data_IF_402388190987
#
_entry.id   IF_402388190987
#
_cell.length_a   1.000
_cell.length_b   1.000
_cell.length_c   1.000
_cell.angle_alpha   90.00
_cell.angle_beta   90.00
_cell.angle_gamma   90.00
#
_symmetry.space_group_name_H-M   'P 1'
#
loop_
_entity.id
_entity.type
_entity.pdbx_description
1 polymer ?
#
# COMPACT_ATOMS: atom_id res chain seq x y z
N UNK A 1 -21.85 41.26 -4.40
CA UNK A 1 -21.09 40.39 -2.87
C UNK A 1 -19.48 40.20 -3.44
N UNK A 2 -18.88 40.72 -2.92
CA UNK A 2 -17.20 40.04 -3.41
C UNK A 2 -16.77 39.04 -2.33
N UNK A 3 -16.29 38.16 -4.06
CA UNK A 3 -15.78 36.44 -3.51
C UNK A 3 -14.91 36.54 -2.21
N UNK A 4 -14.42 35.57 -1.19
CA UNK A 4 -13.82 35.73 -0.32
C UNK A 4 -12.20 35.40 -0.81
N UNK A 5 -11.10 36.24 0.14
CA UNK A 5 -10.05 36.70 -0.70
C UNK A 5 -9.57 35.89 0.74
N UNK A 6 -9.17 34.73 1.25
CA UNK A 6 -8.71 34.29 2.58
C UNK A 6 -7.31 33.55 2.13
N UNK A 7 -6.37 33.92 2.73
CA UNK A 7 -4.76 33.65 2.30
C UNK A 7 -3.90 33.18 3.58
N UNK A 8 -3.03 32.18 3.19
CA UNK A 8 -2.69 31.70 4.63
C UNK A 8 -1.87 32.97 5.66
N UNK A 9 -1.70 33.65 5.00
CA UNK A 9 -0.90 34.68 6.13
C UNK A 9 -1.92 35.26 7.38
N UNK A 10 -3.20 35.26 7.10
CA UNK A 10 -4.26 35.48 7.51
C UNK A 10 -4.53 34.64 8.82
N UNK A 11 -4.56 33.12 8.41
CA UNK A 11 -4.72 32.28 9.27
C UNK A 11 -3.45 31.45 10.17
N UNK A 12 -2.23 32.29 9.54
CA UNK A 12 -1.39 32.29 10.41
C UNK A 12 -1.32 33.48 11.67
N UNK A 13 -1.42 34.61 11.32
CA UNK A 13 -2.16 35.77 12.45
C UNK A 13 -2.67 35.14 13.14
N UNK A 14 -3.62 34.48 13.44
CA UNK A 14 -4.68 33.79 14.34
C UNK A 14 -4.26 32.78 15.16
N UNK A 15 -3.16 32.17 14.75
CA UNK A 15 -2.24 30.75 15.43
C UNK A 15 -3.06 29.43 14.78
N UNK A 16 -3.04 29.47 13.47
CA UNK A 16 -3.28 28.34 13.14
C UNK A 16 -1.91 27.28 13.09
N UNK A 17 -1.66 26.16 13.02
CA UNK A 17 -0.60 25.34 12.64
C UNK A 17 -0.13 25.34 11.44
N UNK A 18 1.17 25.30 10.44
CA UNK A 18 1.83 25.15 9.25
C UNK A 18 0.75 23.50 8.85
N UNK A 19 1.55 23.83 7.40
CA UNK A 19 0.46 22.19 6.95
C UNK A 19 0.37 21.26 7.40
N UNK A 20 -0.76 20.35 7.51
CA UNK A 20 -1.48 20.60 6.45
C UNK A 20 -2.77 21.45 6.55
N UNK A 21 -3.02 22.22 7.50
CA UNK A 21 -4.04 22.57 8.52
C UNK A 21 -4.71 23.93 7.31
N UNK A 22 -3.85 25.01 7.26
CA UNK A 22 -3.58 26.26 6.76
C UNK A 22 -4.70 25.24 5.18
N UNK A 23 -4.25 24.91 4.43
CA UNK A 23 -4.22 24.51 2.98
C UNK A 23 -5.89 24.05 3.20
N UNK A 24 -6.42 23.18 3.83
CA UNK A 24 -7.51 22.33 4.06
C UNK A 24 -8.54 23.61 4.79
N UNK A 25 -8.06 24.55 5.22
CA UNK A 25 -9.33 25.43 5.47
C UNK A 25 -9.04 26.34 4.87
N UNK A 26 -8.51 26.81 3.82
CA UNK A 26 -8.61 27.91 2.76
C UNK A 26 -9.54 27.29 1.65
N UNK A 27 -9.36 25.71 1.36
CA UNK A 27 -10.33 25.17 0.45
C UNK A 27 -11.48 24.70 1.32
N UNK A 28 -12.05 24.49 2.29
CA UNK A 28 -12.96 24.41 2.70
C UNK A 28 -14.05 26.18 3.02
N UNK A 29 -13.50 27.05 3.22
CA UNK A 29 -13.69 28.40 2.89
C UNK A 29 -14.28 28.73 2.31
N UNK A 30 -13.27 28.69 0.84
CA UNK A 30 -13.33 29.35 -0.64
C UNK A 30 -14.43 28.39 -1.00
N UNK A 31 -15.14 27.12 -0.76
CA UNK A 31 -15.73 26.13 -1.55
C UNK A 31 -17.43 26.47 -0.58
N UNK A 32 -17.47 26.99 0.65
CA UNK A 32 -18.41 26.65 1.50
C UNK A 32 -19.47 27.94 1.77
N UNK A 33 -18.13 28.90 1.84
CA UNK A 33 -18.38 30.05 2.43
C UNK A 33 -18.00 31.26 1.73
N UNK A 34 -18.08 31.15 0.75
CA UNK A 34 -17.70 32.06 -0.74
C UNK A 34 -17.83 33.43 -0.36
N UNK A 35 -19.35 33.86 0.38
CA UNK A 35 -19.39 35.43 0.42
C UNK A 35 -19.33 35.89 2.10
N UNK A 36 -18.58 35.08 2.40
CA UNK A 36 -18.09 35.95 4.02
C UNK A 36 -16.97 37.14 3.25
N UNK A 37 -16.99 38.26 4.39
CA UNK A 37 -15.91 38.69 4.56
C UNK A 37 -14.72 38.21 5.07
N UNK A 38 -13.65 38.29 5.27
CA UNK A 38 -12.18 38.07 5.39
C UNK A 38 -12.42 37.80 7.16
N UNK A 39 -12.99 38.81 7.42
CA UNK A 39 -13.32 39.49 8.91
C UNK A 39 -14.18 37.91 9.58
N UNK A 40 -15.39 37.89 9.23
CA UNK A 40 -16.16 36.76 9.16
C UNK A 40 -15.46 35.21 9.41
N UNK A 41 -15.05 34.96 8.34
CA UNK A 41 -14.14 33.80 8.10
C UNK A 41 -12.72 33.52 9.28
N UNK A 42 -12.37 34.99 9.31
CA UNK A 42 -11.23 34.57 10.47
C UNK A 42 -11.82 34.75 11.62
N UNK A 43 -13.07 35.00 11.89
CA UNK A 43 -13.90 35.14 13.33
C UNK A 43 -14.48 33.78 13.52
N UNK A 44 -15.09 33.24 12.65
CA UNK A 44 -15.37 31.66 12.45
C UNK A 44 -13.92 30.99 12.82
N UNK A 45 -12.86 30.85 12.06
CA UNK A 45 -11.46 30.32 11.93
C UNK A 45 -10.92 30.23 13.85
N UNK A 46 -10.78 30.92 14.09
CA UNK A 46 -10.49 31.45 15.59
C UNK A 46 -11.44 30.63 16.91
N UNK A 47 -12.76 30.67 16.57
CA UNK A 47 -13.69 30.03 17.19
C UNK A 47 -13.77 28.39 17.10
N UNK A 48 -13.09 27.86 15.88
CA UNK A 48 -12.85 26.24 15.86
C UNK A 48 -11.36 26.31 16.25
N UNK A 49 -10.39 27.13 16.04
CA UNK A 49 -9.20 27.03 17.01
C UNK A 49 -8.95 26.58 18.46
N UNK A 50 -10.19 27.69 18.97
CA UNK A 50 -10.28 27.80 20.87
C UNK A 50 -11.00 26.18 21.11
N UNK A 51 -11.71 25.81 20.39
CA UNK A 51 -12.95 24.79 20.79
C UNK A 51 -12.94 23.97 19.14
N UNK A 52 -12.12 23.21 18.98
CA UNK A 52 -12.27 22.08 17.68
C UNK A 52 -13.67 21.16 17.56
N UNK A 53 -13.55 20.60 19.33
CA UNK A 53 -14.26 19.58 19.39
C UNK A 53 -15.77 20.04 19.21
N UNK A 54 -16.17 21.42 19.61
CA UNK A 54 -17.47 21.78 19.44
C UNK A 54 -17.68 21.39 17.58
N UNK A 55 -16.90 21.07 16.56
CA UNK A 55 -17.15 21.16 15.30
C UNK A 55 -17.29 19.73 15.02
N UNK A 56 -16.89 19.25 15.82
CA UNK A 56 -16.56 17.43 14.95
C UNK A 56 -17.83 16.90 14.45
N UNK A 57 -18.93 17.12 14.96
CA UNK A 57 -20.15 16.67 14.21
C UNK A 57 -21.20 17.79 13.20
N UNK A 58 -20.24 18.50 12.16
CA UNK A 58 -20.50 19.60 11.59
C UNK A 58 -19.63 19.08 10.03
N UNK A 59 -21.08 18.85 9.05
CA UNK A 59 -20.71 18.35 8.07
C UNK A 59 -19.18 19.09 6.85
N UNK A 60 -19.35 20.08 6.99
CA UNK A 60 -18.64 21.17 6.31
C UNK A 60 -17.39 21.31 7.09
N UNK A 61 -17.17 21.91 8.26
CA UNK A 61 -16.14 22.53 9.43
C UNK A 61 -15.00 20.95 10.00
N UNK A 62 -16.00 19.87 10.62
CA UNK A 62 -15.45 18.57 10.93
C UNK A 62 -13.70 18.43 10.40
N UNK A 63 -13.75 18.73 9.09
CA UNK A 63 -12.30 18.60 8.69
C UNK A 63 -11.05 19.35 9.52
N UNK A 64 -11.60 20.57 9.55
CA UNK A 64 -10.81 21.36 10.22
C UNK A 64 -10.43 21.12 11.21
N UNK A 65 -11.53 20.95 12.36
CA UNK A 65 -12.18 20.33 13.44
C UNK A 65 -10.65 19.09 13.90
N UNK A 66 -10.85 18.04 13.03
CA UNK A 66 -9.94 17.02 13.24
C UNK A 66 -8.33 17.13 12.92
N UNK A 67 -8.45 18.36 12.04
CA UNK A 67 -6.69 18.72 11.75
C UNK A 67 -6.17 19.51 12.98
N UNK A 68 -6.73 20.27 13.60
CA UNK A 68 -6.58 21.03 15.18
C UNK A 68 -6.64 20.16 16.50
N UNK A 69 -7.13 18.99 16.36
CA UNK A 69 -7.42 18.35 17.67
C UNK A 69 -6.03 17.73 17.54
N UNK A 70 -5.35 17.51 18.95
CA UNK A 70 -4.80 16.03 19.10
C UNK A 70 -5.03 15.24 18.12
N UNK A 71 -3.93 15.10 16.95
CA UNK A 71 -4.22 13.12 16.65
C UNK A 71 -4.15 12.57 17.31
N UNK A 72 -5.01 11.51 17.85
CA UNK A 72 -5.13 10.24 18.60
C UNK A 72 -3.85 9.44 17.59
N UNK A 73 -2.29 9.52 18.00
CA UNK A 73 -1.67 8.66 17.56
C UNK A 73 -2.22 7.43 18.16
N UNK A 74 -2.40 6.76 17.40
CA UNK A 74 -2.63 5.32 17.78
C UNK A 74 -1.38 4.52 18.79
N UNK A 75 -1.89 4.58 19.36
CA UNK A 75 -1.03 4.09 20.76
C UNK A 75 -0.03 2.54 20.10
N UNK A 76 -0.46 2.44 19.06
CA UNK A 76 0.75 1.25 18.23
C UNK A 76 1.82 1.46 17.37
N UNK A 77 2.87 2.95 18.05
CA UNK A 77 4.41 2.60 18.10
C UNK A 77 5.14 2.48 19.38
N UNK A 78 4.48 1.32 19.97
CA UNK A 78 5.15 0.66 20.44
C UNK A 78 6.44 -0.38 19.69
N UNK A 79 7.54 0.29 19.28
CA UNK A 79 8.66 0.34 18.68
C UNK A 79 8.99 -1.49 18.81
N UNK A 80 8.57 -2.44 18.54
CA UNK A 80 8.48 -3.97 18.73
C UNK A 80 10.19 -4.74 18.35
N UNK A 81 10.80 -5.03 19.39
CA UNK A 81 12.01 -5.40 19.18
C UNK A 81 12.13 -6.14 18.71
N UNK A 82 12.83 -6.77 18.00
CA UNK A 82 13.77 -8.28 17.48
C UNK A 82 14.02 -9.65 18.52
N UNK A 83 13.52 -10.73 18.69
CA UNK A 83 14.22 -11.73 19.31
C UNK A 83 15.96 -11.53 19.31
N UNK A 84 16.25 -11.93 20.24
CA UNK A 84 18.09 -12.21 20.34
C UNK A 84 18.05 -13.40 19.46
N UNK A 85 17.53 -14.29 19.58
CA UNK A 85 17.56 -15.77 18.69
C UNK A 85 16.47 -15.60 17.57
N UNK A 86 16.99 -16.50 16.27
CA UNK A 86 16.10 -16.47 15.33
C UNK A 86 15.55 -17.69 15.22
N UNK A 87 13.93 -17.82 15.42
CA UNK A 87 13.74 -18.55 14.36
C UNK A 87 14.47 -20.06 13.64
N UNK A 88 13.83 -21.02 14.33
CA UNK A 88 14.87 -22.49 13.70
C UNK A 88 14.21 -22.09 11.80
N UNK A 89 15.33 -22.64 11.25
CA UNK A 89 15.36 -22.53 9.33
C UNK A 89 16.12 -23.61 8.62
N UNK A 90 15.95 -23.85 7.93
CA UNK A 90 16.68 -25.01 7.04
C UNK A 90 17.19 -23.93 5.80
N UNK A 91 18.21 -24.25 5.23
CA UNK A 91 18.49 -23.49 4.27
C UNK A 91 19.06 -25.01 3.20
N UNK A 92 18.26 -24.64 1.78
CA UNK A 92 19.15 -25.86 1.11
C UNK A 92 19.66 -25.25 -0.13
N UNK A 93 21.08 -25.58 -0.49
CA UNK A 93 21.79 -25.38 -1.31
C UNK A 93 22.61 -23.55 -1.23
N UNK A 94 23.17 -23.83 0.04
CA UNK A 94 23.35 -22.37 0.77
C UNK A 94 24.79 -21.86 0.45
N UNK A 95 25.51 -22.68 -0.74
CA UNK A 95 26.09 -22.40 -1.38
C UNK A 95 25.96 -21.33 -3.09
N UNK A 96 24.81 -21.85 -3.15
CA UNK A 96 23.82 -20.79 -4.33
C UNK A 96 23.60 -19.82 -4.28
N UNK A 97 23.42 -18.57 -2.55
CA UNK A 97 22.54 -18.39 -2.33
C UNK A 97 23.54 -16.90 -1.86
N UNK A 98 22.96 -15.71 -2.27
CA UNK A 98 24.02 -14.70 -1.90
C UNK A 98 23.67 -14.08 -0.42
N UNK A 99 24.62 -13.29 -0.13
CA UNK A 99 25.13 -12.97 1.39
C UNK A 99 23.24 -12.28 1.62
N UNK A 100 23.10 -11.19 0.90
CA UNK A 100 21.70 -10.22 1.11
C UNK A 100 20.23 -11.52 1.13
N UNK A 101 20.23 -12.07 0.61
CA UNK A 101 19.07 -12.54 0.86
C UNK A 101 19.39 -13.56 1.91
N UNK A 102 20.42 -14.13 2.17
CA UNK A 102 20.54 -14.73 3.84
C UNK A 102 20.58 -13.93 4.75
N UNK A 103 21.09 -12.56 4.83
CA UNK A 103 21.01 -11.14 5.66
C UNK A 103 19.35 -11.20 5.97
N UNK A 104 18.61 -10.82 5.15
CA UNK A 104 17.14 -11.18 5.15
C UNK A 104 16.84 -12.13 5.86
N UNK A 105 17.00 -13.30 5.44
CA UNK A 105 15.96 -14.07 6.38
C UNK A 105 16.42 -14.48 7.85
N UNK A 106 17.71 -14.28 7.91
CA UNK A 106 18.78 -14.44 9.76
C UNK A 106 18.17 -13.44 10.57
N UNK A 107 17.10 -12.10 9.84
CA UNK A 107 16.76 -10.85 10.05
C UNK A 107 15.32 -10.96 10.23
N UNK A 108 14.73 -12.26 9.53
CA UNK A 108 13.51 -11.81 9.23
C UNK A 108 13.08 -13.00 10.59
N UNK A 109 13.98 -13.99 10.71
CA UNK A 109 13.62 -15.22 11.69
C UNK A 109 14.04 -14.59 13.39
N UNK A 110 14.44 -13.15 13.38
CA UNK A 110 14.13 -12.50 14.67
C UNK A 110 13.04 -11.95 15.01
N UNK A 111 11.83 -11.69 14.12
CA UNK A 111 10.52 -11.21 14.18
C UNK A 111 9.90 -12.20 15.41
N UNK A 112 9.37 -11.05 16.60
CA UNK A 112 8.82 -11.73 17.40
C UNK A 112 7.54 -13.09 17.08
N UNK A 113 6.90 -12.91 15.95
CA UNK A 113 6.00 -13.66 15.08
C UNK A 113 6.75 -14.76 14.68
N UNK A 114 7.56 -14.67 14.28
CA UNK A 114 8.01 -15.81 13.29
C UNK A 114 8.47 -17.81 14.36
N UNK A 115 7.51 -18.43 14.08
CA UNK A 115 7.88 -20.01 14.41
C UNK A 115 8.67 -20.75 13.85
N UNK A 116 9.56 -21.05 12.67
CA UNK A 116 10.08 -21.72 11.85
C UNK A 116 10.38 -21.07 9.82
N UNK A 117 10.91 -21.29 9.47
CA UNK A 117 10.88 -21.06 8.20
C UNK A 117 11.98 -22.34 7.30
N UNK A 118 12.36 -22.16 6.33
CA UNK A 118 13.41 -22.45 5.17
C UNK A 118 13.71 -21.65 4.08
N UNK A 119 14.75 -21.22 3.76
CA UNK A 119 15.42 -20.91 2.16
C UNK A 119 15.98 -21.50 1.42
N UNK A 120 15.02 -21.33 0.37
CA UNK A 120 15.39 -22.41 -0.85
C UNK A 120 16.50 -21.99 -1.55
N UNK A 121 17.32 -23.02 -2.69
CA UNK A 121 18.58 -23.11 -3.40
C UNK A 121 18.16 -21.83 -4.17
N UNK A 122 17.30 -21.30 -4.61
CA UNK A 122 17.04 -19.96 -5.70
C UNK A 122 16.91 -19.07 -5.17
N UNK A 123 17.04 -19.14 -3.58
CA UNK A 123 16.67 -17.39 -2.92
C UNK A 123 17.47 -16.57 -3.32
N UNK A 124 17.20 -15.03 -3.32
CA UNK A 124 17.96 -14.15 -3.53
C UNK A 124 17.48 -12.65 -2.91
N UNK A 125 17.92 -11.83 -3.09
CA UNK A 125 17.57 -10.24 -2.07
C UNK A 125 15.66 -10.43 -2.57
N UNK A 126 14.84 -9.77 -1.76
CA UNK A 126 13.84 -9.43 -1.82
C UNK A 126 13.48 -8.04 -1.25
N UNK A 127 12.54 -7.86 -1.10
CA UNK A 127 11.66 -6.64 -0.21
C UNK A 127 11.16 -7.12 1.42
N UNK A 128 12.14 -7.12 2.25
CA UNK A 128 11.86 -7.69 3.61
C UNK A 128 12.11 -9.34 3.89
N UNK A 129 11.48 -9.77 3.33
CA UNK A 129 11.88 -10.95 3.38
C UNK A 129 12.64 -11.32 1.73
N UNK A 130 13.62 -12.52 1.51
CA UNK A 130 14.25 -12.84 0.60
C UNK A 130 13.20 -13.64 -0.38
N UNK A 131 13.30 -13.33 -1.83
CA UNK A 131 12.37 -14.49 -3.25
C UNK A 131 13.48 -15.82 -2.38
N UNK A 132 12.02 -16.89 -2.55
CA UNK A 132 12.77 -18.26 -1.93
C UNK A 132 12.89 -18.59 -0.89
N UNK A 133 12.42 -17.27 0.38
CA UNK A 133 11.69 -17.62 1.49
C UNK A 133 10.69 -18.18 1.92
N UNK A 134 10.76 -19.17 2.83
CA UNK A 134 9.43 -19.45 3.60
C UNK A 134 9.69 -19.39 5.02
N UNK A 135 9.16 -18.26 5.85
CA UNK A 135 8.58 -17.79 7.22
C UNK A 135 7.06 -18.00 7.81
N UNK A 136 6.99 -19.02 9.03
CA UNK A 136 6.09 -19.40 9.77
C UNK A 136 5.83 -18.25 10.38
N UNK A 137 4.71 -17.67 10.63
CA UNK A 137 3.91 -16.60 11.59
C UNK A 137 2.96 -17.35 12.62
N UNK A 138 2.96 -16.85 13.88
CA UNK A 138 1.58 -16.83 14.53
C UNK A 138 0.81 -15.63 14.78
N UNK A 139 -0.27 -16.15 14.60
CA UNK A 139 -1.34 -14.98 14.30
C UNK A 139 -0.52 -13.34 13.94
N UNK A 140 -0.05 -13.45 12.83
CA UNK A 140 0.25 -12.35 12.33
C UNK A 140 -0.05 -12.56 10.18
N UNK A 141 -0.11 -12.05 9.55
CA UNK A 141 0.63 -11.56 8.17
C UNK A 141 1.33 -10.82 8.44
N UNK A 142 2.98 -11.19 7.24
CA UNK A 142 3.76 -10.05 6.80
C UNK A 142 2.87 -9.71 5.34
N UNK A 143 2.70 -8.61 4.28
CA UNK A 143 2.36 -8.65 3.25
C UNK A 143 3.47 -8.57 1.96
N UNK A 144 4.75 -8.18 2.72
CA UNK A 144 5.87 -8.43 1.87
C UNK A 144 6.26 -9.73 2.28
N UNK A 145 5.83 -9.98 3.13
CA UNK A 145 6.46 -11.96 3.01
C UNK A 145 5.56 -12.65 1.92
N UNK A 146 4.31 -12.22 0.94
CA UNK A 146 3.60 -12.66 -0.29
C UNK A 146 4.42 -12.29 -1.26
N UNK A 147 4.85 -11.42 -1.04
CA UNK A 147 5.05 -10.11 -2.19
C UNK A 147 3.66 -9.20 -3.21
N UNK A 148 4.49 -8.74 -4.22
CA UNK A 148 4.08 -7.70 -4.89
C UNK A 148 3.02 -8.13 -5.86
N UNK A 149 3.23 -9.06 -6.19
CA UNK A 149 2.59 -9.64 -7.30
C UNK A 149 1.54 -11.15 -6.89
N UNK A 150 1.03 -11.05 -5.89
CA UNK A 150 -0.04 -11.44 -4.94
C UNK A 150 -0.56 -12.59 -6.08
N UNK A 151 -0.22 -14.03 -6.13
CA UNK A 151 -0.43 -15.13 -6.54
C UNK A 151 0.28 -15.67 -8.22
N UNK A 152 1.41 -14.89 -8.27
CA UNK A 152 2.54 -15.30 -9.38
C UNK A 152 2.58 -17.01 -8.99
N UNK A 153 2.26 -17.54 -10.26
CA UNK A 153 2.11 -18.89 -10.18
C UNK A 153 2.54 -19.76 -11.68
N UNK A 154 2.84 -20.95 -11.81
CA UNK A 154 2.61 -21.56 -13.26
C UNK A 154 1.36 -22.38 -12.95
N UNK A 155 1.27 -22.36 -14.06
CA UNK A 155 -0.17 -23.20 -14.64
C UNK A 155 0.30 -24.21 -15.31
N UNK A 156 -0.22 -25.47 -15.46
CA UNK A 156 -0.01 -26.11 -16.50
C UNK A 156 -1.16 -27.28 -16.91
N UNK A 157 -1.00 -26.63 -18.25
CA UNK A 157 -2.31 -27.66 -18.79
C UNK A 157 -1.54 -28.91 -20.00
N UNK A 158 -2.40 -30.25 -19.87
CA UNK A 158 -1.91 -31.39 -20.42
C UNK A 158 -3.01 -31.84 -21.83
N UNK A 159 -2.64 -31.84 -22.86
CA UNK A 159 -3.09 -31.75 -24.56
C UNK A 159 -2.90 -33.11 -24.80
N UNK A 160 -3.72 -33.64 -25.00
CA UNK A 160 -3.64 -35.06 -25.76
C UNK A 160 -3.02 -35.01 -27.65
N UNK A 161 -1.85 -34.09 -27.34
CA UNK A 161 -1.22 -33.65 -28.76
C UNK A 161 0.26 -34.74 -28.78
N UNK A 162 0.75 -34.97 -29.85
CA UNK A 162 2.36 -36.09 -30.08
C UNK A 162 2.88 -34.65 -30.47
N UNK A 163 4.20 -34.72 -30.18
CA UNK A 163 4.63 -33.89 -30.08
C UNK A 163 5.51 -33.39 -31.39
N UNK A 164 5.68 -34.30 -32.39
CA UNK A 164 5.60 -33.97 -34.05
C UNK A 164 4.51 -32.86 -34.51
N UNK A 165 3.64 -33.26 -33.90
CA UNK A 165 2.32 -31.98 -34.27
C UNK A 165 2.50 -30.41 -34.03
N UNK A 166 3.44 -30.45 -32.61
CA UNK A 166 3.62 -29.33 -31.80
C UNK A 166 4.76 -28.69 -32.61
N UNK A 167 6.01 -29.12 -32.75
CA UNK A 167 6.79 -28.80 -33.87
C UNK A 167 6.18 -28.88 -35.42
N UNK A 168 5.53 -29.22 -36.09
CA UNK A 168 5.52 -29.14 -37.51
C UNK A 168 4.76 -27.69 -37.50
N UNK A 169 4.13 -27.81 -36.34
CA UNK A 169 2.95 -26.50 -36.47
C UNK A 169 3.42 -25.45 -34.99
N UNK A 170 4.49 -25.17 -34.95
CA UNK A 170 5.01 -24.43 -34.09
C UNK A 170 4.55 -22.58 -34.11
N UNK A 171 4.50 -21.87 -35.50
CA UNK A 171 4.04 -20.64 -35.93
C UNK A 171 2.48 -20.49 -35.99
N UNK A 172 1.84 -21.88 -35.95
CA UNK A 172 0.34 -21.66 -35.84
C UNK A 172 0.34 -21.58 -34.11
N UNK A 173 0.80 -22.47 -33.56
CA UNK A 173 0.40 -22.37 -31.54
C UNK A 173 0.88 -21.32 -31.33
N UNK A 174 2.16 -20.30 -31.75
CA UNK A 174 2.48 -19.18 -31.42
C UNK A 174 1.77 -18.29 -31.80
N UNK A 175 0.94 -17.93 -33.27
CA UNK A 175 0.06 -16.97 -33.06
C UNK A 175 -1.06 -17.35 -32.81
N UNK A 176 -1.79 -18.73 -32.04
CA UNK A 176 -2.89 -18.50 -31.66
C UNK A 176 -2.44 -17.53 -30.43
N UNK A 177 -1.26 -18.27 -29.06
CA UNK A 177 -0.92 -17.66 -27.85
C UNK A 177 -0.89 -15.71 -28.27
N UNK A 178 -0.40 -15.32 -29.34
CA UNK A 178 -0.53 -13.81 -29.22
C UNK A 178 -1.56 -13.47 -29.48
N UNK A 179 -2.79 -14.19 -30.24
CA UNK A 179 -3.99 -13.39 -30.62
C UNK A 179 -5.07 -14.06 -29.44
N UNK A 180 -4.96 -14.94 -28.88
CA UNK A 180 -5.25 -15.08 -27.35
C UNK A 180 -4.88 -14.84 -26.38
N UNK A 181 -3.94 -13.95 -25.54
CA UNK A 181 -3.15 -14.11 -24.75
C UNK A 181 -2.70 -12.52 -25.24
N UNK A 182 -2.85 -11.69 -24.12
CA UNK A 182 -2.58 -10.11 -23.54
C UNK A 182 -1.15 -10.14 -22.87
N UNK A 183 -0.01 -10.04 -23.24
CA UNK A 183 1.50 -9.62 -23.03
C UNK A 183 1.33 -7.92 -22.58
N UNK A 184 2.82 -7.99 -22.08
CA UNK A 184 2.80 -6.51 -21.73
C UNK A 184 2.23 -5.75 -20.37
N UNK A 185 2.96 -4.49 -19.87
CA UNK A 185 2.20 -3.81 -18.92
C UNK A 185 1.49 -3.11 -19.88
N UNK A 186 -0.02 -3.03 -19.30
CA UNK A 186 -1.45 -1.91 -19.93
C UNK A 186 -2.08 -3.51 -20.87
N UNK A 187 -1.77 -4.38 -21.22
CA UNK A 187 -2.62 -5.12 -21.92
C UNK A 187 -3.48 -5.53 -21.69
N UNK A 188 -4.45 -5.06 -22.53
CA UNK A 188 -6.11 -5.20 -21.64
C UNK A 188 -6.83 -5.81 -23.01
N UNK A 189 -7.75 -7.01 -22.59
CA UNK A 189 -8.60 -7.22 -23.58
C UNK A 189 -9.60 -6.78 -24.06
N UNK A 190 -10.56 -6.01 -24.96
CA UNK A 190 -11.20 -5.15 -25.13
C UNK A 190 -12.77 -5.60 -24.54
N UNK A 191 -13.60 -5.12 -23.89
CA UNK A 191 -15.00 -5.64 -23.88
C UNK A 191 -15.19 -6.87 -22.67
N UNK A 192 -16.38 -6.49 -21.98
CA UNK A 192 -16.42 -7.93 -21.27
C UNK A 192 -16.88 -9.50 -22.27
N UNK A 193 -16.19 -10.18 -21.60
CA UNK A 193 -15.96 -11.60 -22.00
C UNK A 193 -17.06 -13.03 -21.52
N UNK A 194 -17.76 -12.53 -20.35
CA UNK A 194 -18.59 -13.15 -20.02
C UNK A 194 -17.71 -14.68 -19.57
N UNK A 195 -17.46 -14.38 -18.32
CA UNK A 195 -16.82 -15.39 -17.38
C UNK A 195 -17.33 -15.98 -16.35
N UNK A 196 -17.71 -17.33 -16.38
CA UNK A 196 -18.65 -17.58 -15.52
C UNK A 196 -18.66 -17.54 -14.01
N UNK A 197 -16.98 -17.48 -13.91
CA UNK A 197 -16.27 -17.24 -13.20
C UNK A 197 -15.51 -16.05 -12.31
N UNK A 198 -15.52 -15.14 -13.48
CA UNK A 198 -15.40 -13.45 -12.90
C UNK A 198 -16.43 -12.57 -12.93
N UNK A 199 -17.26 -13.00 -13.57
CA UNK A 199 -19.05 -12.37 -13.80
C UNK A 199 -19.99 -13.13 -12.79
#
# INVERSE_FOLDING_TARGET
>A
MSKLKLQGKDLRKIGYPEQPVIGLAIQIFHKHYKHYSVDEATDLLKRILAQPEGYTDDEVLKPIAYALMPQVVPEHEKEISLNQDGAPFTIFGKQFIEEGALNQMYTAAKLPIAVAGSLMPDAHSGYGLPIGGVLATEGAVIPYGVGVDIGCRMCLSIYPLPENDLKSRNNMFGNLLLQHTKFGAGGEFAGNKGHEVLD
#
